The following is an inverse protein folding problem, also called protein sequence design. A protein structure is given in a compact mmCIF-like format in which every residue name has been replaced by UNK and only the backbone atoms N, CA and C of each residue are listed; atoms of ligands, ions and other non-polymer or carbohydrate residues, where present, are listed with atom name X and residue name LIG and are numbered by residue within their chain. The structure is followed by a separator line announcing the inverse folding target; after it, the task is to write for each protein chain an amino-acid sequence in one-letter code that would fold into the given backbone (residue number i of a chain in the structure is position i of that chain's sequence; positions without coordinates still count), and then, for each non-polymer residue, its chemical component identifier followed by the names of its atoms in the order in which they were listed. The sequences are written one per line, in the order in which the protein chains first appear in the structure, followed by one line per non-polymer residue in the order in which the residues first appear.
data_IF_114976857962
#
_entry.id   IF_114976857962
#
_cell.length_a   1.000
_cell.length_b   1.000
_cell.length_c   1.000
_cell.angle_alpha   90.00
_cell.angle_beta   90.00
_cell.angle_gamma   90.00
#
_symmetry.space_group_name_H-M   'P 1'
#
loop_
_entity.id
_entity.type
_entity.pdbx_description
1 polymer ?
#
# COMPACT_ATOMS: atom_id res chain seq x y z
N UNK A 1 -62.85 -12.42 0.37
CA UNK A 1 -61.66 -11.80 -0.40
C UNK A 1 -60.75 -12.09 0.50
N UNK A 2 -60.00 -13.43 0.03
CA UNK A 2 -58.56 -12.95 1.02
C UNK A 2 -57.28 -12.36 0.94
N UNK A 3 -57.17 -11.50 1.77
CA UNK A 3 -55.53 -10.87 1.36
C UNK A 3 -54.84 -11.35 2.19
N UNK A 4 -53.67 -12.15 2.03
CA UNK A 4 -52.29 -12.97 1.78
C UNK A 4 -51.66 -12.20 2.82
N UNK A 5 -51.25 -12.70 4.03
CA UNK A 5 -50.39 -12.41 5.11
C UNK A 5 -48.89 -12.50 4.43
N UNK A 6 -48.46 -11.41 3.69
CA UNK A 6 -46.80 -11.75 3.09
C UNK A 6 -45.72 -11.85 4.74
N UNK A 7 -45.48 -12.86 4.55
CA UNK A 7 -44.46 -13.49 5.47
C UNK A 7 -43.68 -12.39 5.45
N UNK A 8 -42.70 -11.57 6.09
CA UNK A 8 -41.62 -11.10 5.56
C UNK A 8 -40.00 -12.51 5.79
N UNK A 9 -39.39 -12.67 4.80
CA UNK A 9 -38.93 -14.33 4.94
C UNK A 9 -37.72 -13.77 5.24
N UNK A 10 -37.42 -14.61 6.46
CA UNK A 10 -35.80 -14.94 7.12
C UNK A 10 -34.58 -14.60 6.47
N UNK A 11 -34.72 -13.24 7.21
CA UNK A 11 -33.31 -12.45 6.79
C UNK A 11 -32.18 -13.53 7.14
N UNK A 12 -31.65 -14.26 6.05
CA UNK A 12 -30.36 -14.95 5.79
C UNK A 12 -29.14 -14.14 6.62
N UNK A 13 -29.17 -14.82 7.89
CA UNK A 13 -28.22 -14.20 8.98
C UNK A 13 -26.68 -14.90 8.38
N UNK A 14 -26.10 -14.61 7.26
CA UNK A 14 -24.75 -14.98 6.75
C UNK A 14 -23.73 -13.77 7.38
N UNK A 15 -23.41 -14.26 8.71
CA UNK A 15 -22.53 -13.20 9.51
C UNK A 15 -21.21 -13.55 9.21
N UNK A 16 -21.01 -13.51 8.18
CA UNK A 16 -19.51 -12.70 7.54
C UNK A 16 -19.25 -11.29 8.47
N UNK A 17 -18.03 -11.98 9.68
CA UNK A 17 -17.04 -10.95 10.23
C UNK A 17 -16.77 -9.55 9.08
N UNK A 18 -17.50 -8.38 9.01
CA UNK A 18 -17.11 -7.28 7.96
C UNK A 18 -15.24 -6.79 8.74
N UNK A 19 -14.71 -7.46 8.42
CA UNK A 19 -13.34 -6.69 8.33
C UNK A 19 -13.45 -4.84 8.58
N UNK A 20 -12.94 -4.39 9.86
CA UNK A 20 -12.49 -3.20 9.57
C UNK A 20 -11.95 -2.39 8.09
N UNK A 21 -12.28 -1.32 7.37
CA UNK A 21 -11.42 -1.15 6.48
C UNK A 21 -10.40 -0.61 6.84
N UNK A 22 -9.00 -0.86 5.95
CA UNK A 22 -7.55 -0.28 6.50
C UNK A 22 -7.17 1.00 4.90
N UNK A 23 -6.95 1.81 5.23
CA UNK A 23 -6.49 2.70 4.84
C UNK A 23 -4.82 2.79 4.26
N UNK A 24 -4.87 2.57 3.11
CA UNK A 24 -3.49 2.73 2.26
C UNK A 24 -2.91 4.03 1.77
N UNK A 25 -2.06 4.81 2.33
CA UNK A 25 -1.78 6.43 2.05
C UNK A 25 -0.55 6.29 0.75
N UNK A 26 -0.76 6.79 -0.22
CA UNK A 26 0.45 6.83 -1.42
C UNK A 26 0.64 8.28 -1.18
N UNK A 27 1.93 8.43 -0.86
CA UNK A 27 2.66 9.54 -1.02
C UNK A 27 3.81 9.76 -2.10
N UNK A 28 3.96 10.84 -2.59
CA UNK A 28 4.48 11.53 -3.64
C UNK A 28 5.91 12.35 -3.37
N UNK A 29 5.99 12.50 -2.27
CA UNK A 29 6.71 13.31 -1.71
C UNK A 29 6.94 13.18 -0.32
N UNK A 30 8.59 13.73 -0.10
CA UNK A 30 8.87 13.44 1.79
C UNK A 30 8.29 14.27 2.64
N UNK A 31 7.58 15.28 2.16
CA UNK A 31 6.50 16.37 2.93
C UNK A 31 5.27 15.32 3.45
N UNK A 32 4.41 14.63 2.19
CA UNK A 32 3.74 13.51 2.43
C UNK A 32 3.82 12.64 3.03
N UNK A 33 5.00 12.18 3.27
CA UNK A 33 5.30 11.31 3.73
C UNK A 33 5.59 11.55 5.54
N UNK A 34 6.16 12.67 5.46
CA UNK A 34 6.43 12.83 7.23
C UNK A 34 4.91 13.87 7.49
N UNK A 35 3.88 14.16 6.63
CA UNK A 35 2.47 14.35 7.25
C UNK A 35 2.17 12.51 7.71
N UNK A 36 2.09 11.30 6.92
CA UNK A 36 1.50 10.44 7.36
C UNK A 36 1.80 10.03 8.77
N UNK A 37 3.70 10.31 8.85
CA UNK A 37 4.34 9.76 10.36
C UNK A 37 3.90 10.66 11.13
N UNK A 38 3.43 11.75 11.12
CA UNK A 38 2.80 12.66 11.98
C UNK A 38 1.53 12.18 12.48
N UNK A 39 0.77 11.51 11.98
CA UNK A 39 -0.54 10.97 12.13
C UNK A 39 -0.16 10.07 13.53
N UNK A 40 -1.84 10.38 14.09
CA UNK A 40 -2.07 8.89 15.18
C UNK A 40 -1.72 7.43 14.41
N UNK A 41 -1.04 6.62 15.72
CA UNK A 41 -1.02 5.06 14.78
C UNK A 41 -2.73 4.47 14.81
N UNK A 42 -2.17 3.65 13.77
CA UNK A 42 -3.80 2.78 13.34
C UNK A 42 -4.56 3.73 11.93
N UNK A 43 -4.47 5.17 12.33
CA UNK A 43 -5.07 5.45 11.14
C UNK A 43 -4.83 5.02 9.92
N UNK A 44 -3.68 5.06 9.54
CA UNK A 44 -3.23 4.33 8.24
C UNK A 44 -2.37 3.25 8.82
N UNK A 45 -3.01 2.00 7.62
CA UNK A 45 -2.54 0.57 7.68
C UNK A 45 -1.03 0.54 7.14
N UNK A 46 -1.38 1.25 6.05
CA UNK A 46 0.20 1.44 5.31
C UNK A 46 0.29 2.47 4.32
N UNK A 47 2.06 3.20 4.60
CA UNK A 47 2.78 3.80 3.97
C UNK A 47 2.80 3.56 2.42
N UNK A 48 2.72 3.90 1.15
CA UNK A 48 3.03 4.01 0.19
C UNK A 48 4.24 4.62 -0.86
N UNK A 49 5.32 4.45 -0.70
CA UNK A 49 6.73 5.54 -1.24
C UNK A 49 6.09 5.38 -2.86
N UNK A 50 5.88 6.40 -3.80
CA UNK A 50 5.58 6.48 -5.11
C UNK A 50 6.49 7.91 -5.65
N UNK A 51 7.74 8.09 -4.90
CA UNK A 51 8.88 9.67 -5.09
C UNK A 51 8.85 9.11 -6.85
N UNK A 52 9.22 10.10 -7.74
CA UNK A 52 9.90 10.57 -8.93
C UNK A 52 10.87 10.41 -8.94
N UNK A 53 11.71 10.10 -8.38
CA UNK A 53 12.85 10.06 -8.60
C UNK A 53 13.72 9.71 -7.33
N UNK A 54 14.65 8.21 -7.34
CA UNK A 54 14.91 7.44 -6.48
C UNK A 54 15.87 8.03 -4.70
N UNK A 55 16.02 9.87 -5.15
CA UNK A 55 16.70 10.53 -4.43
C UNK A 55 15.72 10.77 -2.96
N UNK A 56 16.35 10.52 -2.05
CA UNK A 56 15.53 10.78 -0.32
C UNK A 56 14.54 9.33 -0.48
N UNK A 57 14.44 8.74 -0.78
CA UNK A 57 13.51 7.24 -0.31
C UNK A 57 14.01 6.66 -0.08
N UNK A 58 15.37 6.04 0.23
CA UNK A 58 16.13 5.43 1.00
C UNK A 58 15.70 6.14 2.66
N UNK A 59 16.15 7.93 2.24
CA UNK A 59 15.70 8.09 4.18
C UNK A 59 14.23 8.52 4.42
N UNK A 60 13.64 8.30 3.31
CA UNK A 60 11.81 7.98 3.87
C UNK A 60 11.55 6.64 4.20
N UNK A 61 12.12 5.49 3.50
CA UNK A 61 11.99 4.26 4.38
C UNK A 61 11.99 3.97 5.55
N UNK A 62 13.57 4.66 5.74
CA UNK A 62 14.03 4.06 7.06
C UNK A 62 13.49 5.24 8.28
N UNK A 63 12.65 6.24 8.22
CA UNK A 63 11.67 7.68 8.95
C UNK A 63 10.77 6.57 9.22
N UNK A 64 10.03 6.02 7.85
CA UNK A 64 8.86 5.58 8.04
C UNK A 64 8.68 3.71 9.14
N UNK A 65 10.22 3.06 9.04
CA UNK A 65 10.70 2.22 9.68
C UNK A 65 10.61 2.61 11.49
N UNK A 66 11.46 4.10 11.67
CA UNK A 66 11.99 3.70 12.85
C UNK A 66 10.12 4.61 13.94
N UNK A 67 9.67 4.78 12.67
CA UNK A 67 8.51 5.61 13.56
C UNK A 67 7.17 4.20 13.82
N UNK A 68 7.47 2.98 13.04
CA UNK A 68 6.74 1.36 13.49
C UNK A 68 6.23 1.53 12.43
N UNK A 69 5.94 2.15 11.11
CA UNK A 69 4.67 2.44 10.29
C UNK A 69 5.42 1.44 9.34
N UNK A 70 3.95 0.42 8.57
CA UNK A 70 4.31 -0.52 7.77
C UNK A 70 4.50 0.51 6.32
N UNK A 71 5.73 0.37 5.14
CA UNK A 71 5.74 1.42 4.11
C UNK A 71 6.53 0.11 3.27
N UNK A 72 5.86 0.22 2.24
CA UNK A 72 6.14 -0.31 1.17
C UNK A 72 6.40 0.39 0.22
N UNK A 73 7.25 0.43 -1.29
CA UNK A 73 8.04 0.94 -1.90
C UNK A 73 7.37 1.06 -3.61
N UNK A 74 7.15 1.99 -4.38
CA UNK A 74 6.53 1.80 -5.68
C UNK A 74 7.55 2.03 -6.21
N UNK A 75 7.76 0.62 -7.55
CA UNK A 75 8.97 0.66 -8.39
C UNK A 75 8.04 1.63 -9.29
N UNK A 76 9.65 2.32 -10.43
CA UNK A 76 8.95 3.13 -11.44
C UNK A 76 7.94 2.68 -12.37
N UNK A 77 7.34 3.48 -12.70
CA UNK A 77 6.21 3.20 -14.22
C UNK A 77 6.82 2.49 -15.31
N UNK A 78 8.11 2.84 -15.56
CA UNK A 78 8.90 2.11 -16.59
C UNK A 78 10.50 1.51 -16.04
N UNK A 79 10.70 0.18 -15.86
CA UNK A 79 12.18 0.04 -16.39
C UNK A 79 12.26 -0.57 -17.26
N UNK A 80 13.45 0.34 -17.85
CA UNK A 80 14.44 0.42 -19.34
C UNK A 80 15.20 -0.92 -19.08
N UNK A 81 15.02 -1.85 -20.12
CA UNK A 81 16.59 -2.46 -20.67
C UNK A 81 17.94 -2.01 -20.14
N UNK A 82 18.36 -2.54 -19.27
CA UNK A 82 20.06 -2.26 -18.51
C UNK A 82 19.31 -1.42 -17.78
N UNK A 83 18.66 -1.03 -16.94
CA UNK A 83 18.67 -0.18 -15.68
C UNK A 83 18.58 -1.12 -14.64
N UNK A 84 19.34 -2.02 -14.58
CA UNK A 84 19.72 -3.49 -13.28
C UNK A 84 20.56 -2.39 -11.84
N UNK A 85 20.96 -1.76 -12.14
CA UNK A 85 21.50 -0.40 -10.89
C UNK A 85 20.04 0.10 -10.17
N UNK A 86 18.65 0.27 -11.01
CA UNK A 86 18.02 0.53 -10.29
C UNK A 86 16.98 -0.71 -9.60
N UNK A 87 17.20 -1.47 -10.54
CA UNK A 87 16.83 -2.49 -10.11
C UNK A 87 17.38 -2.98 -8.38
N UNK A 88 18.30 -3.05 -8.23
CA UNK A 88 18.98 -3.65 -7.11
C UNK A 88 19.26 -2.23 -6.10
N UNK A 89 18.63 -0.73 -6.42
CA UNK A 89 18.15 -0.27 -5.59
C UNK A 89 16.92 -0.51 -4.93
N UNK A 90 16.33 -0.49 -5.80
CA UNK A 90 14.41 -0.79 -5.15
C UNK A 90 14.53 -2.10 -4.08
N UNK A 91 14.87 -2.77 -4.65
CA UNK A 91 15.20 -4.30 -3.84
C UNK A 91 16.22 -4.25 -2.81
N UNK A 92 16.77 -3.79 -2.77
CA UNK A 92 17.82 -3.37 -1.65
C UNK A 92 17.29 -2.15 -0.54
N UNK A 93 16.28 -1.79 -1.15
CA UNK A 93 15.42 -0.87 0.07
C UNK A 93 14.83 -1.80 1.63
N UNK A 94 15.29 -1.62 2.24
CA UNK A 94 14.92 -2.10 3.72
C UNK A 94 13.12 -2.14 3.96
N UNK A 95 12.55 -2.24 3.17
CA UNK A 95 10.61 -1.41 3.27
C UNK A 95 9.89 -2.92 3.12
N UNK A 96 8.82 -2.80 3.72
CA UNK A 96 7.88 -4.12 4.21
C UNK A 96 7.69 -4.65 2.59
N UNK A 97 7.62 -4.26 1.77
CA UNK A 97 6.89 -4.49 0.38
C UNK A 97 7.46 -3.35 -0.48
N UNK A 98 7.33 -4.08 -1.88
CA UNK A 98 7.34 -3.56 -3.02
C UNK A 98 5.55 -3.47 -3.90
N UNK A 99 5.81 -2.68 -4.21
CA UNK A 99 4.51 -2.33 -4.86
C UNK A 99 4.98 -2.42 -6.29
N UNK A 100 5.00 -3.78 -7.63
CA UNK A 100 4.94 -3.98 -8.91
C UNK A 100 3.98 -3.26 -9.36
N UNK A 101 4.57 -2.39 -10.77
CA UNK A 101 3.40 -1.62 -11.72
C UNK A 101 3.61 -1.98 -12.81
N UNK A 102 4.23 -3.15 -13.16
CA UNK A 102 3.83 -3.68 -14.79
C UNK A 102 4.56 -5.50 -14.38
N UNK A 103 4.26 -5.64 -15.19
CA UNK A 103 3.97 -7.60 -15.58
C UNK A 103 5.35 -7.65 -15.54
N UNK A 104 6.71 -6.94 -16.10
CA UNK A 104 7.95 -7.18 -15.97
C UNK A 104 8.34 -7.28 -15.31
N UNK A 105 8.26 -5.86 -14.09
CA UNK A 105 8.56 -5.79 -12.37
C UNK A 105 8.31 -6.66 -12.15
N UNK A 106 6.80 -7.55 -11.97
CA UNK A 106 6.64 -8.68 -11.39
C UNK A 106 7.11 -9.93 -11.83
N UNK A 107 7.69 -9.99 -12.99
CA UNK A 107 8.29 -11.48 -13.00
C UNK A 107 9.55 -11.37 -12.56
N UNK A 108 10.36 -10.06 -12.77
CA UNK A 108 11.43 -9.66 -11.95
C UNK A 108 11.56 -10.13 -10.66
N UNK A 109 10.72 -10.23 -9.69
CA UNK A 109 10.32 -11.06 -8.29
C UNK A 109 9.97 -12.28 -7.81
N UNK A 110 9.82 -12.74 -9.57
CA UNK A 110 9.51 -14.03 -9.04
C UNK A 110 10.52 -14.88 -9.26
#
# INVERSE_FOLDING_TARGET
LRRRKRSRGASDDRGGQRSLPRLTVLCRSREQADAVLAMEEGIVHELQLDFLEAQGLEGAVAAARAAGRRVAVCLPRVLKPGEDRLWQFYSGLDADAIVARSAGALYQLL
#
